data_IF_444776427645
#
_entry.id   IF_444776427645
#
_cell.length_a   1.000
_cell.length_b   1.000
_cell.length_c   1.000
_cell.angle_alpha   90.00
_cell.angle_beta   90.00
_cell.angle_gamma   90.00
#
_symmetry.space_group_name_H-M   'P 1'
#
loop_
_entity.id
_entity.type
_entity.pdbx_description
1 polymer ?
#
# COMPACT_ATOMS: atom_id res chain seq x y z
N UNK A 1 -23.54 -27.02 -20.69
CA UNK A 1 -22.08 -26.16 -20.32
C UNK A 1 -21.03 -27.54 -21.35
N UNK A 2 -20.43 -27.16 -22.25
CA UNK A 2 -19.86 -28.13 -22.92
C UNK A 2 -18.44 -27.76 -22.32
N UNK A 3 -17.22 -29.26 -21.31
CA UNK A 3 -16.04 -29.09 -21.10
C UNK A 3 -15.52 -28.97 -22.88
N UNK A 4 -13.99 -28.25 -22.75
CA UNK A 4 -13.50 -28.29 -23.57
C UNK A 4 -12.67 -28.83 -24.24
N UNK A 5 -12.35 -30.39 -24.88
CA UNK A 5 -11.59 -31.57 -24.99
C UNK A 5 -10.24 -31.62 -25.22
N UNK A 6 -9.71 -30.22 -24.69
CA UNK A 6 -8.61 -30.16 -24.80
C UNK A 6 -8.00 -28.88 -23.92
N UNK A 7 -8.21 -29.07 -22.81
CA UNK A 7 -7.99 -27.72 -21.73
C UNK A 7 -6.72 -27.69 -21.45
N UNK A 8 -5.42 -28.38 -21.29
CA UNK A 8 -4.29 -28.86 -21.23
C UNK A 8 -3.50 -28.23 -22.37
N UNK A 9 -3.74 -28.77 -23.39
CA UNK A 9 -2.77 -28.44 -24.52
C UNK A 9 -3.02 -27.00 -25.28
N UNK A 10 -4.01 -26.24 -24.61
CA UNK A 10 -4.50 -24.46 -24.57
C UNK A 10 -3.70 -24.41 -24.05
N UNK A 11 -3.02 -24.22 -22.25
CA UNK A 11 -2.95 -24.16 -21.48
C UNK A 11 -1.53 -24.04 -21.68
N UNK A 12 -0.98 -24.80 -22.32
CA UNK A 12 0.69 -25.74 -22.37
C UNK A 12 1.04 -24.37 -23.79
N UNK A 13 0.12 -23.90 -24.74
CA UNK A 13 0.77 -23.20 -26.05
C UNK A 13 0.73 -21.70 -25.42
N UNK A 14 -0.18 -21.68 -24.38
CA UNK A 14 -0.37 -20.44 -23.74
C UNK A 14 0.94 -20.24 -22.69
N UNK A 15 1.16 -21.11 -22.13
CA UNK A 15 2.68 -20.68 -21.25
C UNK A 15 3.32 -20.70 -22.33
N UNK A 16 3.87 -21.52 -23.16
CA UNK A 16 4.89 -21.95 -23.93
C UNK A 16 5.00 -19.98 -24.80
N UNK A 17 4.05 -19.35 -25.33
CA UNK A 17 3.88 -18.35 -26.07
C UNK A 17 4.31 -16.83 -24.91
N UNK A 18 3.77 -17.24 -23.55
CA UNK A 18 4.06 -16.27 -22.79
C UNK A 18 6.00 -16.11 -22.20
N UNK A 19 6.30 -18.21 -22.10
CA UNK A 19 7.88 -17.94 -21.42
C UNK A 19 8.62 -16.63 -22.83
N UNK A 20 8.38 -17.63 -24.36
CA UNK A 20 9.08 -17.06 -25.30
C UNK A 20 9.06 -15.41 -24.98
N UNK A 21 7.57 -14.79 -25.36
CA UNK A 21 7.60 -13.56 -25.07
C UNK A 21 8.42 -12.98 -23.88
N UNK A 22 8.61 -13.45 -22.81
CA UNK A 22 8.83 -13.16 -21.56
C UNK A 22 10.59 -12.89 -21.79
N UNK A 23 10.83 -14.35 -22.44
CA UNK A 23 12.47 -14.28 -22.51
C UNK A 23 13.04 -13.21 -23.47
N UNK A 24 12.16 -13.08 -24.46
CA UNK A 24 12.41 -11.96 -25.87
C UNK A 24 12.57 -10.50 -24.85
N UNK A 25 11.56 -9.90 -24.02
CA UNK A 25 11.54 -8.87 -22.96
C UNK A 25 12.71 -8.69 -22.06
N UNK A 26 13.27 -9.52 -21.15
CA UNK A 26 14.07 -9.97 -20.90
C UNK A 26 15.89 -9.98 -21.42
N UNK A 27 15.38 -10.37 -22.37
CA UNK A 27 16.41 -10.39 -23.35
C UNK A 27 17.04 -8.82 -24.08
N UNK A 28 16.02 -7.96 -24.47
CA UNK A 28 15.74 -6.84 -24.81
C UNK A 28 14.74 -5.72 -24.26
N UNK A 29 14.89 -5.10 -23.19
CA UNK A 29 13.85 -4.43 -22.44
C UNK A 29 12.62 -3.75 -23.00
N UNK A 30 14.27 -3.08 -24.30
CA UNK A 30 13.41 -2.28 -25.06
C UNK A 30 11.96 -2.71 -26.29
N UNK A 31 12.41 -3.82 -26.28
CA UNK A 31 10.70 -4.42 -26.92
C UNK A 31 9.67 -4.29 -26.32
N UNK A 32 9.41 -4.54 -25.01
CA UNK A 32 8.11 -4.34 -24.25
C UNK A 32 7.93 -2.86 -24.44
N UNK A 33 6.66 -2.79 -24.72
CA UNK A 33 6.04 -1.19 -24.61
C UNK A 33 5.77 -1.47 -23.08
N UNK A 34 5.26 -2.40 -22.61
CA UNK A 34 4.81 -2.33 -20.83
C UNK A 34 5.90 -1.48 -20.76
N UNK A 35 7.21 -1.92 -20.51
CA UNK A 35 8.27 -1.43 -19.69
C UNK A 35 8.55 -0.06 -19.80
N UNK A 36 8.65 0.47 -21.04
CA UNK A 36 8.73 1.85 -21.90
C UNK A 36 7.80 2.62 -21.12
N UNK A 37 6.17 1.88 -21.12
CA UNK A 37 5.02 2.76 -20.61
C UNK A 37 5.83 2.88 -18.66
N UNK A 38 6.23 1.99 -18.16
CA UNK A 38 6.41 1.48 -16.66
C UNK A 38 7.78 2.89 -16.18
N UNK A 39 8.43 3.69 -16.98
CA UNK A 39 9.54 4.33 -16.72
C UNK A 39 8.53 5.79 -16.34
N UNK A 40 7.51 5.73 -17.02
CA UNK A 40 6.83 7.37 -16.68
C UNK A 40 5.50 6.74 -15.64
N UNK A 41 5.32 7.69 -14.81
CA UNK A 41 4.23 7.74 -13.58
C UNK A 41 3.03 8.00 -14.02
N UNK A 42 2.27 7.67 -13.96
CA UNK A 42 0.41 7.59 -14.19
C UNK A 42 0.16 8.84 -13.95
N UNK A 43 -0.38 9.73 -15.14
CA UNK A 43 -0.96 10.99 -14.81
C UNK A 43 -1.40 11.51 -13.27
N UNK A 44 -1.23 12.63 -12.79
CA UNK A 44 -1.78 13.09 -11.54
C UNK A 44 -0.78 12.33 -10.42
N UNK A 45 0.10 11.35 -10.64
CA UNK A 45 0.90 10.79 -9.83
C UNK A 45 1.97 12.35 -8.52
N UNK A 46 2.44 11.51 -7.73
CA UNK A 46 3.39 12.58 -7.25
C UNK A 46 4.56 11.99 -6.95
N UNK A 47 6.08 12.41 -7.72
CA UNK A 47 7.07 11.42 -7.50
C UNK A 47 7.88 12.04 -6.08
N UNK A 48 7.79 10.94 -4.93
CA UNK A 48 8.16 11.02 -3.65
C UNK A 48 9.74 11.00 -3.69
N UNK A 49 10.24 10.54 -4.86
CA UNK A 49 11.91 9.89 -4.78
C UNK A 49 12.11 8.71 -4.63
N UNK A 50 13.16 7.59 -4.75
CA UNK A 50 13.65 6.57 -4.15
C UNK A 50 12.81 5.49 -4.90
N UNK A 51 12.17 5.66 -5.88
CA UNK A 51 11.24 4.95 -6.60
C UNK A 51 9.86 4.72 -5.90
N UNK A 52 9.46 5.48 -4.68
CA UNK A 52 8.20 5.68 -4.47
C UNK A 52 7.54 7.02 -4.96
N UNK A 53 6.25 6.89 -5.13
CA UNK A 53 5.14 7.99 -5.53
C UNK A 53 3.98 7.66 -5.11
N UNK A 54 2.95 8.79 -5.45
CA UNK A 54 1.86 8.81 -4.60
C UNK A 54 0.90 8.89 -5.91
N UNK A 55 0.06 7.78 -6.04
CA UNK A 55 -0.77 7.59 -7.47
C UNK A 55 -2.03 7.45 -6.98
N UNK A 56 -3.13 7.59 -7.99
CA UNK A 56 -4.13 7.90 -8.21
C UNK A 56 -5.05 6.58 -7.25
N UNK A 57 -5.40 7.28 -5.89
CA UNK A 57 -6.91 8.08 -5.85
C UNK A 57 -7.09 9.23 -5.74
N UNK A 58 -6.82 9.93 -5.76
CA UNK A 58 -6.27 11.74 -5.57
C UNK A 58 -7.54 12.67 -5.45
N UNK A 59 -7.94 13.57 -4.35
CA UNK A 59 -9.16 14.42 -3.99
C UNK A 59 -8.63 15.21 -5.43
N UNK A 60 -9.94 15.41 -5.52
CA UNK A 60 -9.79 16.97 -6.85
C UNK A 60 -9.48 18.30 -6.12
N UNK A 61 -10.05 18.56 -5.15
CA UNK A 61 -10.34 19.65 -4.68
C UNK A 61 -9.13 19.75 -3.17
N UNK A 62 -8.37 20.63 -2.54
CA UNK A 62 -8.36 20.85 -1.27
C UNK A 62 -9.07 20.72 -0.59
N UNK A 63 -8.76 19.43 0.86
CA UNK A 63 -9.45 18.69 1.84
C UNK A 63 -8.84 19.49 2.99
N UNK A 64 -9.40 19.55 4.11
CA UNK A 64 -9.31 20.05 5.13
C UNK A 64 -9.42 19.43 6.35
N UNK A 65 -8.54 18.78 7.04
CA UNK A 65 -8.46 18.08 8.23
C UNK A 65 -9.15 18.22 8.78
N UNK A 66 -9.78 17.51 10.38
CA UNK A 66 -10.17 17.69 11.33
C UNK A 66 -9.32 18.45 12.57
N UNK A 67 -9.75 19.21 13.14
CA UNK A 67 -9.08 19.68 14.48
C UNK A 67 -8.18 18.49 14.90
N UNK A 68 -8.07 17.69 15.24
CA UNK A 68 -7.44 16.66 15.66
C UNK A 68 -6.16 16.36 15.00
N UNK A 69 -6.33 15.66 13.45
CA UNK A 69 -5.48 15.78 12.18
C UNK A 69 -4.40 16.81 12.09
N UNK A 70 -5.21 18.04 12.06
CA UNK A 70 -4.49 18.86 12.13
C UNK A 70 -3.47 19.47 12.65
N UNK A 71 -3.83 19.25 14.13
CA UNK A 71 -3.16 19.51 15.62
C UNK A 71 -1.91 18.27 15.21
N UNK A 72 -1.96 17.12 14.56
CA UNK A 72 -0.78 16.02 14.53
C UNK A 72 0.01 16.43 13.23
N UNK A 73 -0.39 16.82 12.20
CA UNK A 73 0.37 17.29 11.42
C UNK A 73 0.95 18.37 11.80
N UNK A 74 0.00 19.76 12.34
CA UNK A 74 1.29 20.77 12.74
C UNK A 74 2.05 20.46 13.57
N UNK A 75 2.04 19.30 14.54
CA UNK A 75 3.21 19.50 15.61
C UNK A 75 4.46 18.64 14.97
N UNK A 76 4.03 17.54 14.28
CA UNK A 76 4.89 16.72 13.22
C UNK A 76 6.04 17.76 12.64
N UNK A 77 5.50 18.53 11.50
CA UNK A 77 5.80 19.27 10.74
C UNK A 77 6.61 20.54 11.01
N UNK A 78 6.60 20.75 12.05
CA UNK A 78 6.88 22.04 13.14
C UNK A 78 5.54 23.35 12.28
N UNK A 79 4.35 23.12 12.28
CA UNK A 79 3.69 23.96 11.25
C UNK A 79 3.19 24.99 12.74
N UNK A 80 2.73 26.06 12.62
CA UNK A 80 1.77 27.13 13.26
C UNK A 80 0.86 26.44 13.35
N UNK A 81 0.01 26.02 14.48
CA UNK A 81 -1.33 25.67 14.42
C UNK A 81 -2.62 26.34 14.42
N UNK A 82 -2.17 27.83 14.00
CA UNK A 82 -2.95 28.57 13.64
C UNK A 82 -3.70 29.16 12.05
N UNK A 83 -2.71 27.78 11.06
CA UNK A 83 -2.51 27.93 9.81
C UNK A 83 -3.73 26.96 9.27
N UNK A 84 -3.88 28.02 7.99
CA UNK A 84 -5.24 26.96 7.78
C UNK A 84 -4.66 25.99 7.02
N UNK A 85 -4.27 24.49 6.92
CA UNK A 85 -4.23 23.54 6.51
C UNK A 85 -5.06 23.04 5.69
N UNK A 86 -4.17 23.07 3.93
CA UNK A 86 -5.13 22.72 3.51
C UNK A 86 -4.61 21.75 2.13
N UNK A 87 -4.93 20.59 2.09
CA UNK A 87 -3.68 19.45 1.17
C UNK A 87 -4.98 18.51 0.37
N UNK A 88 -4.43 17.69 -1.03
CA UNK A 88 -5.57 16.78 -1.55
C UNK A 88 -4.82 15.65 -0.58
N UNK A 89 -5.74 14.46 -0.78
CA UNK A 89 -5.55 13.64 -0.19
C UNK A 89 -5.65 12.55 -1.07
N UNK A 90 -4.66 11.42 -0.96
CA UNK A 90 -3.87 10.59 -1.82
C UNK A 90 -4.08 9.25 -1.23
N UNK A 91 -5.25 8.35 -2.50
CA UNK A 91 -5.49 6.97 -1.83
C UNK A 91 -4.67 5.67 -2.15
N UNK A 92 -2.96 6.01 -2.78
CA UNK A 92 -2.57 4.94 -2.90
C UNK A 92 -0.84 5.50 -2.96
N UNK A 93 0.13 5.09 -2.17
CA UNK A 93 1.41 5.11 -2.62
C UNK A 93 1.95 3.86 -2.89
N UNK A 94 3.32 3.71 -4.40
CA UNK A 94 4.15 3.25 -4.42
C UNK A 94 5.52 3.15 -3.90
N UNK A 95 5.54 2.53 -2.79
CA UNK A 95 6.60 2.03 -1.98
C UNK A 95 8.21 2.45 -2.59
N UNK A 96 9.18 2.10 -2.04
CA UNK A 96 10.90 2.32 -2.66
C UNK A 96 10.76 0.70 -3.21
N UNK A 97 10.14 -0.17 -2.58
CA UNK A 97 10.20 -1.83 -2.73
C UNK A 97 9.61 -2.17 -4.25
N UNK A 98 8.17 -1.16 -5.20
CA UNK A 98 7.45 -1.65 -5.51
C UNK A 98 5.81 -1.93 -5.01
N UNK A 99 6.00 -2.09 -3.99
CA UNK A 99 4.79 -2.74 -3.35
C UNK A 99 3.71 -1.48 -3.55
N UNK A 100 2.39 -1.62 -4.15
CA UNK A 100 0.97 -0.60 -3.72
C UNK A 100 0.54 -0.47 -2.21
N UNK A 101 0.95 0.23 -1.46
CA UNK A 101 -0.10 0.67 -0.65
C UNK A 101 -1.40 1.20 -0.55
N UNK A 102 -1.77 0.89 -0.19
CA UNK A 102 -3.54 1.21 0.08
C UNK A 102 -3.66 2.34 1.12
N UNK A 103 -4.87 3.19 1.03
CA UNK A 103 -5.04 4.01 2.64
C UNK A 103 -6.66 3.91 2.25
N UNK A 104 -7.08 4.12 3.10
CA UNK A 104 -8.68 4.26 3.77
C UNK A 104 -9.36 4.88 2.89
N UNK A 105 -9.34 6.43 2.82
CA UNK A 105 -9.32 7.09 1.58
C UNK A 105 -9.64 6.27 0.07
N UNK A 106 -8.50 6.07 0.02
CA UNK A 106 -8.64 5.14 -1.26
C UNK A 106 -9.83 3.71 -1.33
N UNK A 107 -10.37 3.47 -0.67
CA UNK A 107 -10.95 2.21 0.09
C UNK A 107 -12.54 2.80 0.48
N UNK A 108 -13.15 4.08 0.64
CA UNK A 108 -14.04 4.00 1.69
C UNK A 108 -14.92 4.37 0.86
N UNK A 109 -15.30 4.23 -0.45
CA UNK A 109 -16.85 3.54 -1.29
C UNK A 109 -16.72 2.61 -1.80
N UNK A 110 -15.70 1.45 -1.79
CA UNK A 110 -15.48 0.14 -2.26
C UNK A 110 -16.51 -0.60 -1.28
N UNK A 111 -17.36 -1.81 -2.14
CA UNK A 111 -17.60 -2.88 -1.34
C UNK A 111 -16.90 -3.55 -0.82
N UNK A 112 -17.43 -4.17 0.43
CA UNK A 112 -16.50 -5.12 1.19
C UNK A 112 -16.14 -6.27 0.36
N UNK A 113 -16.30 -6.70 -0.58
CA UNK A 113 -16.00 -7.78 -1.73
C UNK A 113 -14.94 -7.24 -2.31
N UNK A 114 -14.44 -5.46 -2.83
CA UNK A 114 -13.77 -5.37 -3.57
C UNK A 114 -12.59 -4.43 -2.25
N UNK A 115 -13.05 -4.73 -1.48
CA UNK A 115 -11.43 -3.88 -0.71
C UNK A 115 -10.37 -5.03 -0.74
N UNK A 116 -9.05 -4.63 -1.30
CA UNK A 116 -8.02 -5.19 -1.07
C UNK A 116 -7.34 -5.02 0.17
N UNK A 117 -7.34 -5.72 1.36
CA UNK A 117 -6.95 -4.86 2.17
C UNK A 117 -5.52 -4.94 2.28
N UNK A 118 -4.83 -3.82 1.86
CA UNK A 118 -3.47 -3.08 1.66
C UNK A 118 -3.23 -2.29 2.54
N UNK A 119 -3.76 -1.66 3.64
CA UNK A 119 -3.82 -0.72 4.37
C UNK A 119 -2.84 -0.61 5.68
N UNK A 120 -2.81 -1.72 6.33
CA UNK A 120 -1.61 -1.66 6.61
C UNK A 120 0.13 -2.15 6.37
N UNK A 121 1.06 -1.24 7.02
CA UNK A 121 2.62 -0.95 6.51
C UNK A 121 3.56 -0.57 7.85
N UNK A 122 4.35 -1.30 7.67
CA UNK A 122 5.79 -1.46 8.31
C UNK A 122 6.15 -0.29 8.17
N UNK A 123 6.71 0.75 8.91
CA UNK A 123 7.41 1.92 9.31
C UNK A 123 8.63 1.50 10.25
N UNK A 124 9.64 2.20 8.96
CA UNK A 124 10.78 2.59 9.91
C UNK A 124 10.99 3.52 11.00
N UNK A 125 11.19 3.30 12.31
CA UNK A 125 11.25 4.47 12.89
C UNK A 125 12.77 4.49 13.66
N UNK A 126 13.14 5.42 14.21
CA UNK A 126 13.96 5.31 15.33
C UNK A 126 14.56 4.44 16.33
N UNK A 127 12.88 4.51 17.19
CA UNK A 127 12.23 3.33 18.46
C UNK A 127 12.33 2.16 18.01
N UNK A 128 12.34 1.41 16.33
CA UNK A 128 11.88 0.52 16.02
C UNK A 128 11.52 0.25 14.73
N UNK A 129 10.94 -0.91 14.12
CA UNK A 129 9.51 -0.98 13.26
C UNK A 129 8.69 -0.96 13.79
N UNK A 130 7.74 -0.08 13.38
CA UNK A 130 5.87 -0.33 13.87
C UNK A 130 4.98 -0.67 13.09
N UNK A 131 4.34 -0.84 13.16
CA UNK A 131 2.44 -1.15 12.21
C UNK A 131 1.95 0.25 12.47
N UNK A 132 1.18 0.49 11.02
CA UNK A 132 0.46 1.80 10.57
C UNK A 132 -0.68 1.12 9.96
N UNK A 133 -1.78 1.35 10.33
CA UNK A 133 -3.14 1.50 9.18
C UNK A 133 -3.40 2.54 8.71
N UNK A 134 -2.86 3.06 7.47
CA UNK A 134 -3.14 4.05 6.81
C UNK A 134 -4.20 4.84 6.39
N UNK A 135 -5.06 6.17 6.86
CA UNK A 135 -5.88 6.96 6.34
C UNK A 135 -5.89 7.35 5.21
N UNK A 136 -4.76 8.52 4.90
CA UNK A 136 -4.93 9.03 3.61
C UNK A 136 -3.12 9.13 3.53
N UNK A 137 -2.75 9.28 2.36
CA UNK A 137 -1.39 10.16 2.15
C UNK A 137 -1.65 11.45 2.06
N UNK A 138 -0.43 12.22 1.74
CA UNK A 138 -0.55 13.63 1.71
C UNK A 138 0.62 14.43 0.73
N UNK A 139 1.41 15.18 0.19
CA UNK A 139 1.92 15.70 -0.06
C UNK A 139 2.06 17.67 0.62
N UNK A 140 2.96 17.89 1.88
CA UNK A 140 3.41 18.75 2.43
C UNK A 140 4.53 19.00 2.45
N UNK A 141 5.30 20.35 2.47
CA UNK A 141 6.63 20.89 1.96
C UNK A 141 7.60 20.36 0.93
N UNK A 142 6.95 19.99 -0.19
CA UNK A 142 7.67 19.13 -1.13
C UNK A 142 7.73 17.31 -0.95
N UNK A 143 7.76 16.83 0.81
CA UNK A 143 7.17 15.39 0.66
C UNK A 143 6.45 14.94 0.41
N UNK A 144 6.05 13.68 0.61
CA UNK A 144 4.76 12.59 0.65
C UNK A 144 4.85 11.76 2.21
N UNK A 145 3.82 12.03 2.85
CA UNK A 145 3.58 11.70 3.78
C UNK A 145 2.51 10.60 4.16
N UNK A 146 2.19 9.67 4.51
CA UNK A 146 1.08 8.89 5.24
C UNK A 146 0.54 9.37 6.68
N UNK A 147 -0.69 9.74 7.20
CA UNK A 147 -1.32 9.72 8.15
C UNK A 147 -1.84 8.48 8.29
N UNK A 148 -1.90 7.94 9.60
CA UNK A 148 -2.21 6.78 10.11
C UNK A 148 -2.30 6.21 11.59
N UNK A 149 -2.85 5.37 11.92
CA UNK A 149 -3.17 4.82 13.34
C UNK A 149 -1.75 3.65 13.65
N UNK A 150 -1.15 4.43 14.10
CA UNK A 150 -0.37 3.01 14.88
C UNK A 150 -0.49 2.29 15.98
N UNK A 151 -0.32 0.60 15.63
CA UNK A 151 -0.37 -0.26 16.75
C UNK A 151 0.02 -0.63 17.46
N UNK A 152 -0.39 -0.68 18.71
CA UNK A 152 0.33 -0.43 20.13
C UNK A 152 1.98 -1.72 19.81
N UNK A 153 3.06 -1.59 20.49
CA UNK A 153 4.05 -2.45 20.27
C UNK A 153 3.68 -3.96 20.79
N UNK A 154 4.90 -4.54 20.12
CA UNK A 154 4.44 -5.90 19.77
C UNK A 154 4.50 -6.63 21.31
N UNK A 155 4.19 -7.63 21.67
CA UNK A 155 4.69 -8.69 23.00
C UNK A 155 6.19 -8.93 22.96
N UNK A 156 6.31 -8.33 24.03
CA UNK A 156 8.23 -8.67 23.91
C UNK A 156 8.18 -10.04 24.74
N UNK A 157 7.52 -10.35 25.34
CA UNK A 157 7.92 -12.02 25.63
C UNK A 157 7.63 -12.89 24.55
N UNK A 158 6.10 -12.97 23.48
CA UNK A 158 5.95 -13.41 22.61
C UNK A 158 7.42 -13.16 21.46
N UNK A 159 7.71 -12.13 21.17
CA UNK A 159 8.38 -12.04 20.48
C UNK A 159 9.92 -12.98 20.57
N UNK A 160 9.98 -12.47 22.14
CA UNK A 160 11.56 -12.95 22.28
C UNK A 160 11.70 -14.57 22.09
N UNK A 161 10.13 -15.06 22.78
CA UNK A 161 10.26 -16.70 23.07
C UNK A 161 10.25 -17.16 21.15
N UNK A 162 9.45 -16.73 20.51
CA UNK A 162 9.40 -16.59 18.66
C UNK A 162 10.71 -16.31 18.15
N UNK A 163 11.85 -15.88 19.05
CA UNK A 163 13.14 -15.67 18.30
C UNK A 163 12.71 -14.14 17.14
N UNK A 164 12.06 -13.62 17.50
CA UNK A 164 11.77 -12.70 16.38
C UNK A 164 10.23 -12.97 15.26
N UNK A 165 9.80 -14.13 15.49
CA UNK A 165 8.93 -14.46 14.19
C UNK A 165 7.82 -14.34 14.46
N UNK A 166 7.25 -14.24 15.43
CA UNK A 166 5.67 -13.68 16.15
C UNK A 166 5.70 -12.42 16.21
N UNK A 167 5.18 -11.40 15.40
CA UNK A 167 4.42 -9.94 16.33
C UNK A 167 3.48 -10.13 16.44
N UNK A 168 2.92 -9.75 17.55
CA UNK A 168 1.44 -9.44 17.99
C UNK A 168 1.38 -8.42 18.87
N UNK A 169 0.27 -7.64 18.29
CA UNK A 169 0.45 -5.78 19.40
C UNK A 169 -1.25 -5.87 19.03
N UNK A 170 -1.38 -5.30 20.31
CA UNK A 170 -2.61 -4.86 20.75
C UNK A 170 -3.24 -3.84 19.60
N UNK A 171 -4.43 -3.69 19.36
CA UNK A 171 -5.17 -2.82 18.82
C UNK A 171 -4.45 -1.01 18.30
N UNK A 172 -4.96 -0.17 17.71
CA UNK A 172 -4.86 0.80 17.22
C UNK A 172 -4.33 1.68 18.73
N UNK A 173 -3.56 2.14 18.52
CA UNK A 173 -2.91 3.01 19.73
C UNK A 173 -2.81 4.38 19.90
N UNK A 174 -2.03 4.79 18.72
CA UNK A 174 -1.48 6.60 19.25
C UNK A 174 -1.83 6.96 17.24
N UNK A 175 -1.84 7.68 16.90
CA UNK A 175 -1.94 8.75 15.37
C UNK A 175 -0.38 9.03 15.17
N UNK A 176 -0.10 8.60 13.89
CA UNK A 176 1.41 8.39 13.34
C UNK A 176 1.37 9.20 11.97
N UNK A 177 2.02 10.05 11.89
CA UNK A 177 2.74 10.40 10.09
C UNK A 177 4.22 9.90 10.24
N UNK A 178 4.33 9.04 8.90
CA UNK A 178 5.42 8.85 8.13
C UNK A 178 5.60 9.80 7.16
N UNK A 179 6.85 9.57 6.48
CA UNK A 179 7.15 9.82 5.01
C UNK A 179 7.02 8.69 4.67
N UNK A 180 6.40 8.98 3.18
CA UNK A 180 6.23 7.45 2.83
C UNK A 180 7.65 6.83 2.07
N UNK A 181 8.70 7.46 2.26
CA UNK A 181 9.87 6.55 1.92
C UNK A 181 10.51 5.58 2.95
N UNK A 182 9.86 6.10 4.08
CA UNK A 182 10.21 5.60 5.60
C UNK A 182 9.40 4.40 5.72
N UNK A 183 8.79 4.02 4.90
CA UNK A 183 7.66 2.70 4.55
C UNK A 183 8.00 1.70 3.99
N UNK A 184 8.70 0.32 4.69
CA UNK A 184 9.00 -0.25 4.35
C UNK A 184 8.52 -1.65 3.35
N UNK A 185 7.26 -1.98 3.65
CA UNK A 185 6.45 -2.87 3.47
C UNK A 185 4.96 -2.54 3.58
N UNK A 186 3.79 -3.53 2.64
CA UNK A 186 2.75 -3.57 3.12
C UNK A 186 2.22 -4.85 3.81
N UNK A 187 1.64 -4.52 4.62
CA UNK A 187 1.35 -6.01 6.06
C UNK A 187 0.04 -6.03 5.81
N UNK A 188 -0.12 -7.35 6.85
CA UNK A 188 -1.50 -7.39 7.34
C UNK A 188 -1.60 -7.61 8.71
N UNK A 189 -2.07 -7.00 9.53
CA UNK A 189 -2.85 -6.82 10.89
C UNK A 189 -4.37 -7.90 10.73
N UNK A 190 -3.80 -9.49 11.07
CA UNK A 190 -4.97 -10.16 11.21
C UNK A 190 -5.35 -10.56 12.96
N UNK A 191 -7.03 -9.75 12.88
CA UNK A 191 -7.06 -10.08 14.08
C UNK A 191 -7.00 -11.53 14.63
N UNK A 192 -7.06 -11.67 15.65
CA UNK A 192 -7.28 -12.76 16.57
C UNK A 192 -7.58 -12.78 18.25
N UNK A 193 -8.55 -13.93 18.67
CA UNK A 193 -8.18 -13.63 20.02
C UNK A 193 -7.34 -14.07 20.99
N UNK A 194 -6.85 -13.22 21.69
CA UNK A 194 -6.09 -13.43 22.65
C UNK A 194 -6.61 -14.19 24.45
N UNK A 195 -5.37 -14.70 24.46
CA UNK A 195 -5.64 -15.69 26.16
C UNK A 195 -6.73 -14.95 27.12
N UNK A 196 -5.96 -13.35 27.31
CA UNK A 196 -7.08 -12.57 28.24
C UNK A 196 -8.66 -12.18 27.35
N UNK A 197 -8.61 -12.58 26.32
CA UNK A 197 -9.58 -11.95 25.26
C UNK A 197 -9.99 -10.44 25.17
N UNK A 198 -8.46 -10.09 25.09
CA UNK A 198 -8.30 -8.91 24.12
C UNK A 198 -8.26 -9.30 23.04
N UNK A 199 -8.58 -7.91 21.74
CA UNK A 199 -8.70 -7.65 20.78
C UNK A 199 -6.87 -7.37 20.14
N UNK A 200 -6.67 -8.29 19.82
CA UNK A 200 -5.40 -8.57 19.09
C UNK A 200 -5.02 -8.76 17.97
N UNK A 201 -3.80 -8.63 17.54
CA UNK A 201 -3.57 -8.66 16.25
C UNK A 201 -2.13 -9.63 15.70
N UNK A 202 -1.96 -10.26 14.99
CA UNK A 202 -0.83 -10.78 14.67
C UNK A 202 -0.35 -10.37 13.42
N UNK A 203 1.10 -9.72 12.84
CA UNK A 203 2.11 -9.56 11.61
C UNK A 203 1.76 -10.10 10.59
N UNK A 204 1.50 -10.39 9.30
CA UNK A 204 1.74 -11.21 8.58
C UNK A 204 2.51 -10.42 7.58
N UNK A 205 3.91 -10.72 7.05
CA UNK A 205 4.38 -9.97 6.11
C UNK A 205 4.10 -10.62 4.70
N UNK A 206 4.15 -10.61 3.57
CA UNK A 206 3.92 -11.04 2.52
C UNK A 206 5.33 -11.60 1.72
N UNK A 207 5.16 -13.52 2.19
CA UNK A 207 6.75 -13.84 1.80
C UNK A 207 7.23 -13.88 0.48
N UNK A 208 8.09 -13.74 0.19
CA UNK A 208 9.13 -13.51 -1.48
C UNK A 208 9.10 -12.35 -2.03
N UNK A 209 8.75 -11.28 -1.55
CA UNK A 209 8.52 -9.81 -2.35
C UNK A 209 9.76 -9.47 -2.35
N UNK A 210 10.87 -9.76 -1.47
CA UNK A 210 12.45 -8.93 -1.41
C UNK A 210 12.99 -9.92 -2.74
N UNK A 211 12.41 -11.27 -3.14
CA UNK A 211 13.21 -11.95 -4.16
C UNK A 211 12.66 -11.74 -5.70
N UNK A 212 11.19 -10.91 -5.68
CA UNK A 212 10.09 -10.75 -6.27
C UNK A 212 10.54 -8.77 -6.99
N UNK A 213 10.99 -7.83 -6.58
CA UNK A 213 11.71 -6.40 -6.66
C UNK A 213 13.28 -7.07 -7.50
N UNK A 214 13.90 -7.55 -6.90
CA UNK A 214 14.82 -8.21 -7.86
C UNK A 214 14.94 -8.59 -9.11
N UNK A 215 13.78 -9.31 -9.22
CA UNK A 215 13.20 -10.02 -10.79
C UNK A 215 12.99 -8.73 -11.57
N UNK A 216 12.77 -7.32 -10.83
CA UNK A 216 11.78 -6.44 -11.55
C UNK A 216 10.53 -6.48 -11.69
N UNK A 217 9.63 -6.90 -10.67
CA UNK A 217 8.16 -6.84 -10.63
C UNK A 217 7.72 -6.18 -9.84
N UNK A 218 6.77 -5.13 -10.16
CA UNK A 218 5.92 -4.38 -9.86
C UNK A 218 4.44 -4.79 -9.67
N UNK A 219 3.95 -4.54 -8.19
CA UNK A 219 2.75 -4.77 -8.59
C UNK A 219 1.78 -3.96 -9.32
N UNK A 220 0.96 -4.65 -10.25
CA UNK A 220 0.12 -4.11 -10.79
C UNK A 220 -1.16 -3.13 -10.20
N UNK A 221 -0.87 -1.88 -10.97
CA UNK A 221 -2.16 -0.65 -10.32
C UNK A 221 -3.06 -1.40 -11.43
N UNK A 222 -4.07 -2.01 -10.88
CA UNK A 222 -5.25 -2.01 -11.49
C UNK A 222 -6.13 -1.17 -10.69
N UNK A 223 -6.61 0.18 -11.29
CA UNK A 223 -7.55 0.88 -11.89
C UNK A 223 -8.61 0.00 -11.83
N UNK A 224 -9.76 -0.68 -10.62
CA UNK A 224 -10.57 -0.52 -10.97
C UNK A 224 -11.96 0.38 -11.54
N UNK A 225 -12.62 0.32 -12.78
CA UNK A 225 -13.27 1.14 -13.29
C UNK A 225 -14.41 0.58 -12.53
N UNK A 226 -14.96 1.67 -12.43
CA UNK A 226 -16.00 1.38 -11.66
C UNK A 226 -17.61 1.35 -12.37
N UNK A 227 -18.15 0.69 -11.93
CA UNK A 227 -19.45 0.22 -13.01
C UNK A 227 -19.92 1.54 -13.15
N UNK A 228 -20.12 2.43 -14.16
CA UNK A 228 -20.69 3.63 -14.81
C UNK A 228 -21.27 3.25 -15.98
N UNK A 229 -22.49 1.97 -16.24
CA UNK A 229 -23.29 1.85 -17.50
C UNK A 229 -24.19 1.27 -16.85
N UNK A 230 -25.42 1.20 -16.54
CA UNK A 230 -26.49 1.09 -16.35
C UNK A 230 -27.80 1.92 -15.68
N UNK A 231 -28.09 3.33 -16.07
CA UNK A 231 -29.18 3.72 -16.16
C UNK A 231 -29.74 4.70 -17.35
N UNK A 232 -29.94 4.53 -18.26
CA UNK A 232 -30.98 5.01 -19.29
C UNK A 232 -31.67 3.98 -19.84
N UNK A 233 -32.80 3.67 -19.33
CA UNK A 233 -34.12 2.68 -19.76
C UNK A 233 -34.85 4.05 -19.33
#
# INVERSE_FOLDING_TARGET
MHQPSKAYANLSKIALRRGRINALYAMRPELDRKSRKKEQLPQYSYDAGNGAALLRKRDRYPFRPNAYDTQVICSHLDLDHKSKLSFKRWGRARLPNGQIARSEFGEEKLSLRNIRRARCVKVRTPDGPCIMYVRYYFVARNTAFALGDAFGSPDADLLRESYGTVWSSKGVADYMIASVNDIDSVVAMVPYQDLDDDEAFFLVEKPGLDMATVGGFEEPDREEEGAENEIAG
#
